data_IF_629102584151
#
_entry.id   IF_629102584151
#
_cell.length_a   1.000
_cell.length_b   1.000
_cell.length_c   1.000
_cell.angle_alpha   90.00
_cell.angle_beta   90.00
_cell.angle_gamma   90.00
#
_symmetry.space_group_name_H-M   'P 1'
#
loop_
_entity.id
_entity.type
_entity.pdbx_description
1 polymer ?
#
# COMPACT_ATOMS: atom_id res chain seq x y z
N UNK A 1 11.26 0.23 -24.84
CA UNK A 1 12.35 1.82 -24.95
C UNK A 1 12.77 0.61 -23.58
N UNK A 2 14.13 0.41 -24.15
CA UNK A 2 15.34 -0.63 -23.03
C UNK A 2 15.32 1.08 -21.81
N UNK A 3 15.37 0.57 -20.65
CA UNK A 3 16.06 1.18 -19.63
C UNK A 3 18.22 1.04 -19.85
N UNK A 4 18.25 2.63 -19.86
CA UNK A 4 19.98 2.61 -20.01
C UNK A 4 20.83 3.19 -18.89
N UNK A 5 19.67 3.72 -17.87
CA UNK A 5 20.76 4.13 -16.89
C UNK A 5 19.96 3.54 -15.55
N UNK A 6 20.67 4.03 -14.57
CA UNK A 6 20.00 3.12 -13.30
C UNK A 6 18.72 4.11 -12.73
N UNK A 7 19.00 5.31 -13.03
CA UNK A 7 17.54 6.36 -12.95
C UNK A 7 16.63 6.29 -13.69
N UNK A 8 17.00 5.63 -14.87
CA UNK A 8 15.69 5.38 -15.38
C UNK A 8 14.54 4.31 -15.18
N UNK A 9 15.39 3.40 -14.41
CA UNK A 9 14.96 2.40 -13.26
C UNK A 9 14.23 2.25 -12.33
N UNK A 10 15.06 3.39 -11.62
CA UNK A 10 14.54 4.09 -10.69
C UNK A 10 13.33 4.81 -10.93
N UNK A 11 13.30 5.90 -11.67
CA UNK A 11 12.23 6.15 -11.95
C UNK A 11 10.98 5.34 -11.97
N UNK A 12 11.23 4.73 -13.01
CA UNK A 12 10.20 3.58 -13.57
C UNK A 12 9.47 2.94 -12.65
N UNK A 13 10.43 2.42 -11.58
CA UNK A 13 10.20 1.98 -9.85
C UNK A 13 9.13 2.67 -9.43
N UNK A 14 9.37 3.77 -9.13
CA UNK A 14 9.25 5.57 -8.17
C UNK A 14 7.62 5.29 -8.59
N UNK A 15 7.48 5.20 -10.14
CA UNK A 15 6.18 5.52 -10.04
C UNK A 15 5.35 4.73 -10.57
N UNK A 16 6.19 3.26 -10.37
CA UNK A 16 4.57 1.76 -10.64
C UNK A 16 4.80 2.00 -9.24
N UNK A 17 5.08 1.86 -7.55
CA UNK A 17 5.27 2.07 -6.54
C UNK A 17 4.22 2.85 -5.74
N UNK A 18 4.01 4.20 -6.77
CA UNK A 18 3.17 4.99 -6.29
C UNK A 18 1.60 4.77 -7.14
N UNK A 19 1.70 4.21 -8.20
CA UNK A 19 0.14 3.67 -8.67
C UNK A 19 -0.12 2.59 -8.23
N UNK A 20 0.68 2.13 -7.28
CA UNK A 20 0.39 0.37 -6.81
C UNK A 20 0.14 0.54 -6.10
N UNK A 21 0.44 1.44 -4.86
CA UNK A 21 0.16 2.04 -3.19
C UNK A 21 -0.86 2.94 -3.39
N UNK A 22 -0.64 3.50 -3.90
CA UNK A 22 -1.62 5.14 -3.76
C UNK A 22 -3.09 5.12 -4.98
N UNK A 23 -2.81 4.14 -6.32
CA UNK A 23 -4.24 4.74 -6.91
C UNK A 23 -4.43 3.46 -7.68
N UNK A 24 -3.49 2.54 -7.49
CA UNK A 24 -4.61 0.67 -7.69
C UNK A 24 -5.63 0.84 -6.90
N UNK A 25 -6.85 0.63 -7.18
CA UNK A 25 -7.73 -0.25 -6.08
C UNK A 25 -8.01 -1.65 -6.03
N UNK A 26 -7.70 -2.33 -5.25
CA UNK A 26 -7.46 -3.45 -4.92
C UNK A 26 -8.78 -4.13 -4.31
N UNK A 27 -9.51 -5.13 -4.93
CA UNK A 27 -10.43 -5.68 -4.97
C UNK A 27 -10.20 -6.36 -3.98
N UNK A 28 -9.61 -7.18 -3.10
CA UNK A 28 -9.65 -8.14 -2.43
C UNK A 28 -9.47 -7.61 -0.63
N UNK A 29 -9.42 -6.08 -0.78
CA UNK A 29 -8.78 -5.35 0.44
C UNK A 29 -10.31 -4.26 0.41
N UNK A 30 -11.56 -4.55 -0.21
CA UNK A 30 -12.48 -3.96 -0.31
C UNK A 30 -12.05 -2.46 -0.93
N UNK A 31 -11.56 -2.33 -2.22
CA UNK A 31 -11.34 -1.90 -3.23
C UNK A 31 -10.66 -0.48 -3.00
N UNK A 32 -9.85 -0.33 -1.68
CA UNK A 32 -9.17 1.05 -1.86
C UNK A 32 -7.53 0.77 -2.15
N UNK A 33 -7.16 1.76 -2.02
CA UNK A 33 -5.49 1.88 -2.27
C UNK A 33 -4.97 0.82 -1.19
N UNK A 34 -4.05 0.23 -1.42
CA UNK A 34 -3.04 -0.55 -0.43
C UNK A 34 -2.52 0.36 1.05
N UNK A 35 -1.97 1.37 0.87
CA UNK A 35 -1.82 2.35 1.53
C UNK A 35 -2.49 2.51 2.64
N UNK A 36 -4.25 3.06 1.91
CA UNK A 36 -5.56 3.06 3.01
C UNK A 36 -5.76 2.16 3.62
N UNK A 37 -5.43 1.11 3.18
CA UNK A 37 -5.97 -0.19 4.10
C UNK A 37 -4.72 -0.37 5.06
N UNK A 38 -3.54 0.02 4.78
CA UNK A 38 -2.37 -0.46 5.99
C UNK A 38 -2.53 0.64 7.01
N UNK A 39 -3.48 1.95 6.73
CA UNK A 39 -3.52 3.13 7.26
C UNK A 39 -4.35 3.02 8.60
N UNK A 40 -5.66 2.26 8.17
CA UNK A 40 -6.70 1.63 8.60
C UNK A 40 -6.45 0.66 9.28
N UNK A 41 -5.88 -0.25 9.04
CA UNK A 41 -5.27 -1.64 9.66
C UNK A 41 -4.40 -0.92 11.24
N UNK A 42 -3.63 -0.14 11.23
CA UNK A 42 -3.00 0.29 12.45
C UNK A 42 -3.70 1.59 13.01
N UNK A 43 -4.69 1.87 12.57
CA UNK A 43 -5.80 2.86 13.65
C UNK A 43 -6.54 1.88 14.35
N UNK A 44 -7.37 0.91 13.58
CA UNK A 44 -7.66 -0.13 14.30
C UNK A 44 -7.02 -0.73 15.48
N UNK A 45 -5.63 -1.26 15.16
CA UNK A 45 -4.77 -1.92 15.75
C UNK A 45 -4.13 -1.40 17.45
N UNK A 46 -4.09 -0.15 16.61
CA UNK A 46 -4.00 0.41 18.16
C UNK A 46 -5.04 1.12 18.99
N UNK A 47 -6.53 0.44 18.51
CA UNK A 47 -7.57 0.29 19.55
C UNK A 47 -7.18 -0.81 20.70
N UNK A 48 -6.97 -0.40 21.66
CA UNK A 48 -6.42 -2.22 22.79
C UNK A 48 -7.75 -2.80 22.19
N UNK A 49 -7.22 -3.98 22.10
CA UNK A 49 -7.72 -4.99 21.73
C UNK A 49 -7.40 -5.63 23.27
N UNK A 50 -9.28 -5.26 24.10
CA UNK A 50 -9.20 -6.35 24.88
C UNK A 50 -9.84 -7.19 24.67
N UNK A 51 -8.87 -8.16 24.61
CA UNK A 51 -9.46 -9.94 24.55
C UNK A 51 -9.99 -10.21 25.71
N UNK A 52 -11.05 -10.16 25.81
CA UNK A 52 -12.11 -10.59 26.95
C UNK A 52 -11.85 -11.96 26.88
N UNK A 53 -10.71 -12.71 26.62
CA UNK A 53 -10.93 -14.42 27.23
C UNK A 53 -11.82 -14.71 28.36
N UNK A 54 -13.41 -15.26 27.72
CA UNK A 54 -13.89 -16.16 28.01
C UNK A 54 -13.67 -17.58 28.10
#
# INVERSE_FOLDING_TARGET
>A
RPWRTLSQVELATAEWVDWYCHRRLHGEIGHIPPAEYETNYYFTATKPQVTTTS
#
